data_IF_739448004305
#
_entry.id   IF_739448004305
#
_cell.length_a   1.000
_cell.length_b   1.000
_cell.length_c   1.000
_cell.angle_alpha   90.00
_cell.angle_beta   90.00
_cell.angle_gamma   90.00
#
_symmetry.space_group_name_H-M   'P 1'
#
loop_
_entity.id
_entity.type
_entity.pdbx_description
1 polymer ?
#
# COMPACT_ATOMS: atom_id res chain seq x y z
N UNK A 1 13.12 11.64 7.42
CA UNK A 1 12.71 10.39 8.22
C UNK A 1 11.78 9.35 8.20
N UNK A 2 12.35 8.51 7.01
CA UNK A 2 10.83 7.51 6.51
C UNK A 2 10.99 6.63 7.91
N UNK A 3 9.89 6.76 8.50
CA UNK A 3 9.83 5.46 9.58
C UNK A 3 9.15 3.87 9.16
N UNK A 4 9.96 3.35 9.11
CA UNK A 4 9.93 1.97 8.91
C UNK A 4 9.07 1.08 9.87
N UNK A 5 7.73 1.11 10.13
CA UNK A 5 6.81 0.25 10.73
C UNK A 5 6.88 -0.79 10.81
N UNK A 6 8.22 -1.78 11.65
CA UNK A 6 7.96 -3.59 12.12
C UNK A 6 6.96 -3.62 12.39
N UNK A 7 6.80 -4.84 11.94
CA UNK A 7 6.25 -6.21 12.39
C UNK A 7 4.82 -6.62 11.72
N UNK A 8 5.30 -7.58 10.75
CA UNK A 8 4.76 -9.10 11.05
C UNK A 8 5.31 -9.43 10.15
N UNK A 9 5.21 -11.05 9.94
CA UNK A 9 5.70 -12.04 9.00
C UNK A 9 7.01 -11.36 7.44
N UNK A 10 8.14 -11.08 8.34
CA UNK A 10 9.63 -11.00 7.58
C UNK A 10 9.49 -10.13 6.69
N UNK A 11 8.42 -9.75 5.58
CA UNK A 11 8.44 -8.27 4.67
C UNK A 11 8.49 -6.86 5.69
N UNK A 12 9.10 -6.32 4.87
CA UNK A 12 8.94 -4.55 5.51
C UNK A 12 8.26 -4.00 4.81
N UNK A 13 7.49 -2.85 5.25
CA UNK A 13 6.84 -2.11 4.71
C UNK A 13 7.29 -0.75 4.59
N UNK A 14 7.31 -0.15 3.24
CA UNK A 14 7.50 1.24 3.65
C UNK A 14 6.54 2.31 2.85
N UNK A 15 6.28 3.13 3.29
CA UNK A 15 5.21 3.94 3.18
C UNK A 15 3.88 4.49 4.46
N UNK A 16 3.29 5.16 4.18
CA UNK A 16 3.03 5.74 3.03
C UNK A 16 3.74 6.75 2.34
N UNK A 17 3.95 7.00 1.17
CA UNK A 17 5.18 8.11 0.95
C UNK A 17 4.43 8.61 -0.26
N UNK A 18 4.28 10.47 -0.37
CA UNK A 18 3.75 11.36 -1.06
C UNK A 18 4.88 11.39 -1.81
N UNK A 19 4.88 11.29 -3.34
CA UNK A 19 5.79 10.89 -4.27
C UNK A 19 5.70 12.04 -5.37
N UNK A 20 4.15 12.78 -5.82
CA UNK A 20 3.93 13.89 -6.15
C UNK A 20 2.57 14.17 -5.61
N UNK A 21 2.04 15.66 -5.94
CA UNK A 21 1.24 16.24 -5.41
C UNK A 21 -0.46 15.49 -5.00
N UNK A 22 -0.67 14.39 -6.07
CA UNK A 22 -1.56 13.42 -5.42
C UNK A 22 -1.69 12.06 -5.45
N UNK A 23 -0.13 11.24 -5.44
CA UNK A 23 0.73 10.11 -5.57
C UNK A 23 1.02 9.66 -4.20
N UNK A 24 0.40 8.28 -3.82
CA UNK A 24 0.55 7.94 -2.45
C UNK A 24 0.75 6.98 -2.83
N UNK A 25 2.34 6.68 -2.40
CA UNK A 25 2.65 4.98 -2.83
C UNK A 25 3.09 3.98 -1.19
N UNK A 26 2.97 2.77 -1.22
CA UNK A 26 3.40 1.95 -0.47
C UNK A 26 4.24 0.77 -1.01
N UNK A 27 5.55 0.56 -0.53
CA UNK A 27 5.83 -0.79 -1.20
C UNK A 27 6.51 -1.82 -0.23
N UNK A 28 6.26 -3.53 0.03
CA UNK A 28 6.34 -4.17 0.43
C UNK A 28 7.70 -5.06 0.06
N UNK A 29 8.76 -5.29 0.98
CA UNK A 29 9.99 -5.44 0.68
C UNK A 29 10.30 -6.82 1.64
N UNK A 30 10.78 -8.02 0.94
CA UNK A 30 11.33 -9.55 1.22
C UNK A 30 12.98 -9.47 1.28
N UNK A 31 13.70 -9.09 1.63
CA UNK A 31 15.40 -9.56 1.56
C UNK A 31 15.58 -8.89 0.48
N UNK A 32 15.26 -7.37 0.42
CA UNK A 32 16.21 -6.54 -0.56
C UNK A 32 15.27 -6.81 -1.77
N UNK A 33 14.32 -7.27 -1.84
CA UNK A 33 13.88 -7.32 -3.15
C UNK A 33 11.82 -6.44 -2.93
N UNK A 34 11.51 -5.69 -3.52
CA UNK A 34 9.90 -5.34 -3.61
C UNK A 34 9.41 -6.78 -4.14
N UNK A 35 8.13 -6.93 -3.56
CA UNK A 35 7.52 -8.25 -3.18
C UNK A 35 6.01 -7.73 -3.27
N UNK A 36 5.97 -6.40 -3.38
CA UNK A 36 4.33 -5.95 -3.52
C UNK A 36 4.72 -4.40 -3.47
N UNK A 37 3.56 -3.40 -4.23
CA UNK A 37 3.08 -2.23 -4.48
C UNK A 37 1.89 -1.84 -4.49
N UNK A 38 1.38 -0.33 -3.46
CA UNK A 38 0.08 0.23 -3.73
C UNK A 38 0.78 1.54 -4.56
N UNK A 39 -0.40 1.62 -5.53
CA UNK A 39 -0.39 3.07 -5.82
C UNK A 39 -2.06 3.83 -5.37
N UNK A 40 -1.49 4.66 -5.02
CA UNK A 40 -2.81 5.34 -4.11
C UNK A 40 -3.00 6.91 -4.88
N UNK A 41 -4.14 7.00 -5.42
CA UNK A 41 -4.44 8.89 -5.51
C UNK A 41 -4.82 9.77 -3.95
N UNK A 42 -4.18 10.94 -4.02
CA UNK A 42 -5.22 11.53 -3.11
C UNK A 42 -6.02 12.47 -3.82
N UNK A 43 -7.17 12.35 -3.16
CA UNK A 43 -8.30 12.63 -3.76
C UNK A 43 -8.60 14.03 -2.82
N UNK A 44 -9.18 13.89 -1.42
CA UNK A 44 -9.46 14.97 -0.67
C UNK A 44 -8.21 14.90 0.83
N UNK A 45 -8.36 15.85 1.36
CA UNK A 45 -7.35 15.99 2.41
C UNK A 45 -6.67 14.67 2.88
N UNK A 46 -8.01 13.57 3.39
CA UNK A 46 -7.87 12.59 4.35
C UNK A 46 -8.03 11.57 3.48
N UNK A 47 -8.45 11.64 2.14
CA UNK A 47 -9.25 10.59 1.07
C UNK A 47 -7.98 10.50 0.39
N UNK A 48 -8.28 8.73 0.15
CA UNK A 48 -7.35 8.20 -0.78
C UNK A 48 -8.08 7.14 -1.80
N UNK A 49 -7.47 6.48 -3.08
CA UNK A 49 -8.39 6.15 -4.27
C UNK A 49 -7.22 4.87 -4.47
N UNK A 50 -7.51 3.65 -4.15
CA UNK A 50 -6.42 2.84 -4.90
C UNK A 50 -6.69 2.70 -6.41
N UNK A 51 -5.72 2.74 -6.93
CA UNK A 51 -5.46 2.86 -7.98
C UNK A 51 -5.50 1.64 -9.04
N UNK A 52 -3.99 1.25 -8.39
CA UNK A 52 -3.40 -0.01 -8.62
C UNK A 52 -2.99 -0.76 -7.09
N UNK A 53 -2.95 -1.90 -6.81
CA UNK A 53 -2.49 -3.06 -6.03
C UNK A 53 -1.42 -3.89 -7.12
N UNK A 54 -0.48 -4.24 -6.95
CA UNK A 54 0.31 -5.62 -7.39
C UNK A 54 1.13 -5.94 -6.28
N UNK A 55 1.02 -7.09 -6.41
CA UNK A 55 1.41 -8.41 -5.46
C UNK A 55 2.39 -9.48 -6.76
N UNK A 56 3.13 -9.85 -6.24
CA UNK A 56 4.32 -10.25 -6.86
C UNK A 56 3.93 -11.72 -6.55
N UNK A 57 3.49 -12.93 -7.57
CA UNK A 57 2.74 -14.25 -7.44
C UNK A 57 3.28 -15.27 -6.14
N UNK A 58 4.28 -14.76 -6.45
CA UNK A 58 5.11 -16.26 -4.72
C UNK A 58 3.69 -15.92 -3.84
N UNK A 59 3.69 -14.33 -3.56
CA UNK A 59 3.15 -13.98 -2.36
C UNK A 59 1.52 -13.44 -2.43
N UNK A 60 0.52 -13.20 -3.48
CA UNK A 60 -0.38 -13.74 -4.06
C UNK A 60 -0.96 -14.16 -3.24
N UNK A 61 -2.33 -13.60 -2.24
CA UNK A 61 -3.73 -13.97 -1.13
C UNK A 61 -2.36 -14.42 0.36
N UNK A 62 -1.13 -13.79 0.09
CA UNK A 62 -0.44 -13.71 1.31
C UNK A 62 -1.11 -12.78 2.40
N UNK A 63 -1.02 -12.19 3.16
CA UNK A 63 -1.14 -10.94 4.13
C UNK A 63 -0.81 -9.65 3.72
N UNK A 64 0.53 -9.54 2.97
CA UNK A 64 1.40 -8.61 2.33
C UNK A 64 0.21 -7.41 2.00
N UNK A 65 -0.65 -7.83 1.61
CA UNK A 65 -1.22 -6.74 0.74
C UNK A 65 -2.52 -5.99 2.18
N UNK A 66 -2.72 -6.85 2.55
CA UNK A 66 -3.43 -6.44 4.56
C UNK A 66 -2.75 -5.86 5.62
N UNK A 67 -1.58 -6.02 5.18
CA UNK A 67 -0.50 -5.60 5.91
C UNK A 67 -0.34 -4.33 5.51
N UNK A 68 -0.01 -3.88 4.34
CA UNK A 68 0.08 -3.07 3.55
C UNK A 68 -1.29 -1.66 3.30
N UNK A 69 -2.56 -2.06 3.42
CA UNK A 69 -3.14 -1.69 4.28
C UNK A 69 -3.52 -0.97 5.23
N UNK A 70 -2.83 -1.86 6.03
CA UNK A 70 -2.60 -1.34 7.47
C UNK A 70 -1.93 -0.18 7.57
N UNK A 71 -0.95 0.17 6.97
CA UNK A 71 -0.19 1.05 7.35
C UNK A 71 -0.81 2.34 6.72
N UNK A 72 -1.93 2.81 5.86
CA UNK A 72 -2.67 3.61 5.47
C UNK A 72 -3.58 3.64 6.52
N UNK A 73 -4.23 3.09 7.22
CA UNK A 73 -5.43 3.70 8.03
C UNK A 73 -5.42 4.64 8.96
N UNK A 74 -3.84 5.00 9.62
CA UNK A 74 -3.66 6.18 10.19
C UNK A 74 -3.70 7.06 10.11
N UNK A 75 -3.42 7.26 8.49
CA UNK A 75 -3.11 8.85 7.59
C UNK A 75 -3.81 8.89 7.03
N UNK A 76 -5.13 8.02 6.72
CA UNK A 76 -6.47 8.48 5.92
C UNK A 76 -7.55 7.43 6.39
N UNK A 77 -8.43 8.43 6.26
CA UNK A 77 -9.93 8.21 7.16
C UNK A 77 -10.46 7.24 6.14
N UNK A 78 -10.46 7.47 4.74
CA UNK A 78 -11.13 6.92 3.56
C UNK A 78 -10.33 6.18 2.98
N UNK A 79 -10.31 5.43 2.30
CA UNK A 79 -9.90 4.36 1.13
C UNK A 79 -10.98 3.74 0.50
N UNK A 80 -11.18 4.27 -0.92
CA UNK A 80 -12.06 3.18 -1.51
C UNK A 80 -11.39 2.84 -2.40
N UNK A 81 -11.57 1.55 -2.85
CA UNK A 81 -11.32 0.75 -3.70
C UNK A 81 -11.69 0.58 -4.81
N UNK A 82 -10.89 0.50 -5.75
CA UNK A 82 -12.05 0.95 -7.07
C UNK A 82 -12.07 -0.81 -7.62
N UNK A 83 -13.88 -0.86 -6.93
CA UNK A 83 -14.47 -1.99 -7.71
C UNK A 83 -14.21 -2.26 -9.49
N UNK A 84 -13.66 -3.53 -9.70
CA UNK A 84 -13.43 -4.01 -11.07
C UNK A 84 -14.93 -4.46 -10.96
N UNK A 85 -16.14 -4.23 -12.18
CA UNK A 85 -17.09 -4.92 -12.19
C UNK A 85 -16.38 -6.28 -12.80
N UNK A 86 -16.86 -7.18 -12.30
CA UNK A 86 -16.83 -8.68 -12.82
C UNK A 86 -17.91 -8.55 -13.80
N UNK A 87 -17.62 -8.41 -15.16
CA UNK A 87 -18.73 -8.77 -16.16
C UNK A 87 -18.90 -10.27 -15.96
#
# INVERSE_FOLDING_TARGET
MSHAIQQSRGWQIEGPRQRQANEVHVYAWLDGSMIAMLDCELRDRDGLKLRMAYVSPPWRGSAVLRDMLAVLKPCYRRITLRRVARG
#
